data_IF_474528789554
#
_entry.id   IF_474528789554
#
_cell.length_a   1.000
_cell.length_b   1.000
_cell.length_c   1.000
_cell.angle_alpha   90.00
_cell.angle_beta   90.00
_cell.angle_gamma   90.00
#
_symmetry.space_group_name_H-M   'P 1'
#
loop_
_entity.id
_entity.type
_entity.pdbx_description
1 polymer ?
#
# COMPACT_ATOMS: atom_id res chain seq x y z
N UNK A 1 0.79 -14.54 -17.24
CA UNK A 1 1.33 -13.20 -16.46
C UNK A 1 0.30 -12.63 -17.40
N UNK A 2 0.17 -12.50 -18.33
CA UNK A 2 -0.57 -11.10 -18.74
C UNK A 2 -1.85 -10.48 -18.39
N UNK A 3 -2.58 -11.81 -17.94
CA UNK A 3 -4.27 -10.88 -17.05
C UNK A 3 -3.72 -11.00 -15.62
N UNK A 4 -2.94 -11.51 -15.16
CA UNK A 4 -2.90 -11.71 -13.40
C UNK A 4 -1.48 -11.30 -12.62
N UNK A 5 -0.77 -10.31 -13.42
CA UNK A 5 0.30 -9.91 -12.83
C UNK A 5 0.71 -7.93 -13.01
N UNK A 6 0.31 -7.40 -11.72
CA UNK A 6 0.55 -6.40 -12.37
C UNK A 6 1.74 -5.76 -11.20
N UNK A 7 2.51 -4.53 -12.14
CA UNK A 7 3.89 -3.97 -11.40
C UNK A 7 4.33 -2.83 -11.53
N UNK A 8 4.28 -1.73 -10.56
CA UNK A 8 5.10 -0.20 -11.28
C UNK A 8 6.22 -0.51 -9.68
N UNK A 9 7.41 0.14 -11.04
CA UNK A 9 8.24 1.03 -10.30
C UNK A 9 9.00 2.11 -10.29
N UNK A 10 9.58 2.59 -9.48
CA UNK A 10 10.11 4.18 -10.42
C UNK A 10 11.26 4.10 -11.25
N UNK A 11 12.41 3.00 -11.21
CA UNK A 11 13.39 2.34 -11.85
C UNK A 11 13.49 1.52 -13.00
N UNK A 12 13.21 2.35 -13.94
CA UNK A 12 13.01 1.49 -15.47
C UNK A 12 13.99 0.19 -15.19
N UNK A 13 14.88 0.07 -15.10
CA UNK A 13 15.64 -1.38 -15.00
C UNK A 13 15.16 -2.09 -14.08
N UNK A 14 14.77 -1.79 -13.17
CA UNK A 14 14.06 -2.93 -12.27
C UNK A 14 13.02 -3.32 -12.83
N UNK A 15 12.03 -2.45 -13.40
CA UNK A 15 11.15 -3.32 -14.76
C UNK A 15 11.20 -4.12 -15.86
N UNK A 16 12.67 -3.24 -16.32
CA UNK A 16 13.37 -4.66 -17.04
C UNK A 16 13.68 -5.68 -17.49
N UNK A 17 14.35 -5.66 -15.99
CA UNK A 17 15.09 -7.15 -15.22
C UNK A 17 13.46 -7.92 -14.40
N UNK A 18 12.65 -7.31 -14.21
CA UNK A 18 11.24 -8.01 -13.52
C UNK A 18 10.47 -8.60 -14.90
N UNK A 19 10.20 -7.79 -16.11
CA UNK A 19 9.72 -8.60 -17.28
C UNK A 19 10.57 -9.97 -17.60
N UNK A 20 11.88 -9.14 -17.89
CA UNK A 20 12.91 -10.82 -18.11
C UNK A 20 12.95 -11.67 -17.11
N UNK A 21 12.11 -11.46 -15.83
CA UNK A 21 12.20 -12.55 -14.94
C UNK A 21 11.36 -13.83 -14.83
N UNK A 22 9.89 -12.56 -15.17
CA UNK A 22 8.61 -13.44 -15.31
C UNK A 22 8.57 -13.83 -17.06
N UNK A 23 9.06 -13.80 -17.56
CA UNK A 23 9.43 -14.24 -19.05
C UNK A 23 10.32 -15.56 -19.11
N UNK A 24 11.37 -15.51 -18.32
CA UNK A 24 11.83 -17.15 -18.05
C UNK A 24 11.39 -17.90 -16.84
N UNK A 25 10.54 -16.79 -15.96
CA UNK A 25 9.88 -17.69 -15.04
C UNK A 25 8.76 -18.91 -15.99
N UNK A 26 7.79 -17.77 -16.32
CA UNK A 26 6.91 -18.52 -17.74
C UNK A 26 6.92 -19.41 -18.42
N UNK A 27 8.44 -19.49 -18.82
CA UNK A 27 9.51 -20.54 -19.93
C UNK A 27 9.23 -21.79 -19.17
N UNK A 28 9.59 -21.61 -17.95
CA UNK A 28 10.24 -22.88 -16.49
C UNK A 28 8.89 -23.48 -16.36
N UNK A 29 7.85 -22.72 -16.65
CA UNK A 29 6.56 -23.36 -16.07
C UNK A 29 5.88 -24.10 -16.83
N UNK A 30 5.72 -23.26 -18.22
CA UNK A 30 4.88 -23.91 -19.71
C UNK A 30 5.77 -25.23 -20.40
N UNK A 31 6.79 -25.14 -19.76
CA UNK A 31 7.93 -25.93 -20.89
C UNK A 31 7.73 -25.39 -22.23
N UNK A 32 8.17 -26.56 -23.31
CA UNK A 32 8.51 -26.32 -24.74
C UNK A 32 7.23 -26.06 -25.40
N UNK A 33 6.01 -26.05 -25.01
CA UNK A 33 4.63 -26.17 -25.84
C UNK A 33 3.64 -25.20 -25.69
N UNK A 34 4.32 -24.23 -24.48
CA UNK A 34 3.65 -23.20 -24.36
C UNK A 34 3.42 -21.92 -24.62
N UNK A 35 2.64 -20.73 -25.14
CA UNK A 35 2.44 -19.99 -26.02
C UNK A 35 3.26 -19.28 -24.78
N UNK A 36 4.27 -17.94 -25.39
CA UNK A 36 5.21 -17.10 -24.71
C UNK A 36 4.28 -15.87 -24.32
N UNK A 37 4.30 -15.41 -23.05
CA UNK A 37 3.55 -14.17 -22.80
C UNK A 37 4.30 -13.02 -23.76
N UNK A 38 3.11 -12.31 -24.20
CA UNK A 38 3.54 -11.35 -25.52
C UNK A 38 3.93 -10.05 -25.07
N UNK A 39 3.03 -9.89 -23.46
CA UNK A 39 3.27 -8.43 -22.74
C UNK A 39 3.38 -9.01 -21.35
N UNK A 40 3.69 -8.05 -20.63
CA UNK A 40 3.45 -7.77 -18.87
C UNK A 40 2.51 -6.68 -19.30
N UNK A 41 1.86 -6.41 -17.28
CA UNK A 41 1.60 -5.33 -17.20
C UNK A 41 2.74 -4.84 -15.84
N UNK A 42 4.26 -4.79 -16.32
CA UNK A 42 5.18 -4.22 -14.88
C UNK A 42 5.85 -3.06 -16.04
N UNK A 43 5.08 -1.85 -15.06
CA UNK A 43 5.44 -1.01 -15.61
C UNK A 43 6.25 0.30 -15.13
N UNK A 44 7.18 1.39 -15.61
CA UNK A 44 7.66 2.21 -15.10
C UNK A 44 7.10 3.97 -15.04
N UNK A 45 7.33 4.68 -14.09
CA UNK A 45 6.32 5.90 -13.96
C UNK A 45 7.35 6.76 -14.73
N UNK A 46 8.39 6.81 -15.45
CA UNK A 46 9.42 7.22 -16.60
C UNK A 46 8.10 8.08 -17.31
N UNK A 47 7.57 8.87 -17.66
CA UNK A 47 7.23 9.50 -18.48
C UNK A 47 7.10 10.77 -18.47
N UNK A 48 6.78 11.65 -19.53
CA UNK A 48 6.48 13.24 -19.01
C UNK A 48 5.00 13.36 -19.74
N UNK A 49 4.79 14.37 -19.24
CA UNK A 49 3.52 15.28 -19.33
C UNK A 49 3.83 16.57 -19.11
N UNK A 50 3.04 16.92 -20.16
CA UNK A 50 3.07 18.90 -20.17
C UNK A 50 2.42 19.59 -18.90
N UNK A 51 2.44 21.03 -18.80
CA UNK A 51 1.75 21.31 -17.92
C UNK A 51 0.38 21.38 -17.90
N UNK A 52 -0.80 21.80 -16.98
CA UNK A 52 -1.96 21.69 -16.62
C UNK A 52 -2.81 22.18 -17.87
N UNK A 53 -1.78 23.71 -18.02
CA UNK A 53 -2.15 25.08 -19.11
C UNK A 53 -2.31 24.45 -20.53
N UNK A 54 -1.71 23.47 -20.67
CA UNK A 54 -2.21 22.80 -21.92
C UNK A 54 -3.04 21.96 -22.64
N UNK A 55 -3.78 21.44 -21.24
CA UNK A 55 -4.51 19.81 -21.90
C UNK A 55 -5.87 20.38 -20.64
N UNK A 56 -5.91 21.69 -20.48
CA UNK A 56 -7.04 22.42 -19.72
C UNK A 56 -8.09 22.45 -20.46
N UNK A 57 -8.37 22.75 -21.48
CA UNK A 57 -9.00 23.14 -22.34
C UNK A 57 -9.77 21.78 -22.94
N UNK A 58 -8.88 20.60 -22.61
CA UNK A 58 -9.52 19.14 -22.99
C UNK A 58 -10.37 19.06 -21.82
N UNK A 59 -10.60 19.07 -20.74
CA UNK A 59 -11.18 19.03 -19.76
C UNK A 59 -12.21 19.74 -19.24
N UNK A 60 -11.97 20.82 -19.46
CA UNK A 60 -13.51 22.07 -19.85
C UNK A 60 -14.43 22.01 -20.98
N UNK A 61 -14.17 21.96 -21.92
CA UNK A 61 -14.39 22.20 -23.09
C UNK A 61 -15.67 20.88 -23.53
N UNK A 62 -17.15 21.34 -23.11
CA UNK A 62 -17.98 20.47 -22.85
C UNK A 62 -18.53 20.20 -21.89
N UNK A 63 -17.96 20.31 -20.36
CA UNK A 63 -18.60 20.06 -19.12
C UNK A 63 -18.99 21.35 -18.78
N UNK A 64 -19.80 21.05 -17.69
CA UNK A 64 -20.08 21.71 -16.86
C UNK A 64 -19.62 21.57 -15.48
N UNK A 65 -18.24 21.50 -15.40
CA UNK A 65 -17.52 21.09 -13.98
C UNK A 65 -17.56 21.91 -13.15
N UNK A 66 -18.10 22.00 -11.79
CA UNK A 66 -17.67 23.00 -10.56
C UNK A 66 -16.21 23.41 -10.60
N UNK A 67 -16.17 24.34 -9.45
CA UNK A 67 -14.57 24.88 -9.42
C UNK A 67 -13.98 24.04 -8.75
N UNK A 68 -14.81 22.70 -7.78
CA UNK A 68 -14.16 21.86 -6.80
C UNK A 68 -13.35 20.57 -8.02
N UNK A 69 -14.41 20.66 -8.83
CA UNK A 69 -14.47 19.52 -9.74
C UNK A 69 -12.81 19.91 -10.54
N UNK A 70 -12.88 20.84 -11.16
CA UNK A 70 -11.80 21.58 -12.08
C UNK A 70 -10.33 21.53 -11.00
N UNK A 71 -10.59 21.46 -9.65
CA UNK A 71 -9.34 21.66 -8.49
C UNK A 71 -8.64 20.27 -8.21
N UNK A 72 -9.53 19.40 -8.33
CA UNK A 72 -9.79 17.70 -8.11
C UNK A 72 -8.82 17.87 -9.55
N UNK A 73 -9.45 18.14 -10.67
CA UNK A 73 -8.41 17.26 -11.85
C UNK A 73 -7.46 18.04 -12.01
N UNK A 74 -6.98 19.59 -11.65
CA UNK A 74 -5.20 20.07 -11.97
C UNK A 74 -4.41 19.51 -10.84
N UNK A 75 -5.35 18.56 -9.59
CA UNK A 75 -4.51 18.39 -8.40
C UNK A 75 -3.90 16.59 -8.96
N UNK A 76 -4.55 15.79 -9.52
CA UNK A 76 -4.77 14.72 -10.20
C UNK A 76 -3.43 14.62 -11.27
N UNK A 77 -3.51 16.05 -12.44
CA UNK A 77 -2.91 16.12 -13.13
C UNK A 77 -1.13 16.34 -12.83
N UNK A 78 -0.87 16.92 -12.01
CA UNK A 78 0.17 17.78 -11.25
C UNK A 78 0.92 16.45 -10.54
N UNK A 79 -0.14 15.67 -9.98
CA UNK A 79 0.27 14.32 -9.33
C UNK A 79 0.88 13.46 -10.40
N UNK A 80 0.39 12.92 -11.19
CA UNK A 80 0.17 12.30 -12.73
C UNK A 80 1.71 13.13 -13.40
N UNK A 81 2.39 14.15 -13.41
CA UNK A 81 3.14 14.98 -13.60
C UNK A 81 4.72 14.89 -12.96
N UNK A 82 3.97 14.21 -11.83
CA UNK A 82 5.16 13.88 -11.14
C UNK A 82 5.16 12.43 -10.39
N UNK A 83 4.90 11.39 -12.00
CA UNK A 83 4.78 9.96 -11.25
C UNK A 83 5.97 9.44 -11.11
N UNK A 84 6.87 10.09 -11.61
CA UNK A 84 8.63 9.40 -11.55
C UNK A 84 9.13 9.72 -10.42
N UNK A 85 8.47 10.72 -9.37
CA UNK A 85 8.57 10.70 -8.00
C UNK A 85 7.68 10.23 -7.06
N UNK A 86 6.67 9.63 -7.61
CA UNK A 86 5.89 9.30 -6.16
C UNK A 86 5.10 7.83 -6.54
N UNK A 87 5.32 7.65 -7.70
CA UNK A 87 4.82 6.03 -8.46
C UNK A 87 3.50 5.93 -7.94
N UNK A 88 3.52 4.52 -7.71
CA UNK A 88 2.29 3.82 -7.04
C UNK A 88 1.04 4.67 -5.86
N UNK A 89 1.95 5.44 -5.08
CA UNK A 89 1.55 6.64 -4.07
C UNK A 89 0.75 7.38 -4.76
N UNK A 90 0.40 7.57 -6.01
CA UNK A 90 -0.69 8.51 -6.65
C UNK A 90 -1.95 7.91 -6.52
N UNK A 91 -3.23 9.05 -6.07
CA UNK A 91 -4.30 8.53 -5.40
C UNK A 91 -4.97 8.84 -6.45
N UNK A 92 -5.63 8.59 -8.08
CA UNK A 92 -6.67 9.23 -8.71
C UNK A 92 -7.95 9.02 -8.09
N UNK A 93 -8.29 7.46 -7.95
CA UNK A 93 -9.57 7.31 -7.61
C UNK A 93 -10.05 7.97 -6.28
N UNK A 94 -9.41 7.44 -5.25
CA UNK A 94 -9.61 8.64 -3.72
C UNK A 94 -9.77 9.85 -3.88
N UNK A 95 -9.15 10.40 -4.79
CA UNK A 95 -9.12 12.03 -4.78
C UNK A 95 -10.58 12.00 -5.72
N UNK A 96 -11.10 11.38 -6.79
CA UNK A 96 -12.44 11.08 -6.75
C UNK A 96 -13.46 10.98 -6.28
N UNK A 97 -13.46 10.38 -5.54
CA UNK A 97 -14.80 9.54 -4.75
C UNK A 97 -14.53 10.57 -3.37
N UNK A 98 -13.26 11.39 -2.80
CA UNK A 98 -13.82 12.53 -1.82
C UNK A 98 -14.71 13.52 -2.30
N UNK A 99 -15.13 13.70 -3.70
CA UNK A 99 -16.04 14.42 -4.32
C UNK A 99 -17.67 14.10 -4.01
N UNK A 100 -17.53 12.98 -3.59
CA UNK A 100 -18.42 12.15 -3.12
C UNK A 100 -19.16 12.73 -2.31
N UNK A 101 -20.52 13.50 -2.32
CA UNK A 101 -20.99 13.30 -0.54
C UNK A 101 -21.13 12.58 0.15
N UNK A 102 -20.88 12.76 1.50
CA UNK A 102 -20.74 11.62 2.47
C UNK A 102 -22.07 11.46 3.58
N UNK A 103 -23.46 12.19 2.79
CA UNK A 103 -24.46 11.95 3.15
C UNK A 103 -25.73 11.57 2.38
N UNK A 104 -25.61 10.06 2.53
CA UNK A 104 -26.87 9.11 1.32
C UNK A 104 -28.50 9.30 1.49
N UNK A 105 -28.49 10.39 2.75
CA UNK A 105 -30.51 10.02 3.55
C UNK A 105 -31.07 11.70 2.24
N UNK A 106 -30.45 12.00 1.40
CA UNK A 106 -31.01 13.06 0.21
C UNK A 106 -31.86 12.48 -0.84
N UNK A 107 -33.23 13.02 -1.18
CA UNK A 107 -33.90 12.31 -2.12
C UNK A 107 -33.52 12.60 -3.54
N UNK A 108 -32.56 13.39 -3.59
CA UNK A 108 -31.68 13.24 -4.81
C UNK A 108 -30.64 12.62 -4.41
N UNK A 109 -30.23 11.57 -3.58
CA UNK A 109 -29.06 10.76 -3.81
C UNK A 109 -28.84 9.90 -5.02
N UNK A 110 -29.70 9.21 -5.83
CA UNK A 110 -29.57 8.38 -6.71
C UNK A 110 -29.48 9.26 -7.74
N UNK A 111 -29.38 10.55 -8.22
CA UNK A 111 -29.55 11.08 -9.49
C UNK A 111 -27.56 11.79 -9.03
N UNK A 112 -27.60 12.27 -7.58
CA UNK A 112 -26.31 12.68 -7.38
C UNK A 112 -25.05 11.70 -7.76
N UNK A 113 -25.78 10.24 -7.53
CA UNK A 113 -24.26 9.11 -8.13
C UNK A 113 -24.46 8.76 -9.73
N UNK A 114 -25.41 9.11 -10.40
CA UNK A 114 -25.16 8.77 -11.83
C UNK A 114 -24.53 10.07 -12.15
N UNK A 115 -25.09 11.27 -11.97
CA UNK A 115 -24.08 12.32 -12.48
C UNK A 115 -22.09 12.28 -12.29
N UNK A 116 -22.28 11.81 -10.68
CA UNK A 116 -20.39 11.22 -10.51
C UNK A 116 -20.44 10.16 -11.00
N UNK A 117 -20.94 9.56 -11.42
CA UNK A 117 -20.22 8.17 -12.25
C UNK A 117 -19.94 8.64 -13.46
N UNK A 118 -21.02 9.65 -14.29
CA UNK A 118 -20.56 10.27 -15.58
C UNK A 118 -19.55 11.10 -15.54
N UNK A 119 -19.01 11.75 -14.11
CA UNK A 119 -18.06 13.13 -14.04
C UNK A 119 -17.11 11.96 -14.45
N UNK A 120 -16.85 11.03 -13.41
CA UNK A 120 -15.97 9.93 -13.11
C UNK A 120 -15.49 9.63 -14.97
N UNK A 121 -16.22 8.87 -15.35
CA UNK A 121 -15.81 8.60 -16.54
C UNK A 121 -15.74 8.68 -17.68
N UNK A 122 -15.91 10.40 -17.71
CA UNK A 122 -16.09 11.25 -18.81
C UNK A 122 -14.06 12.08 -18.25
N UNK A 123 -13.88 12.02 -16.81
CA UNK A 123 -12.87 12.82 -16.93
C UNK A 123 -11.81 11.49 -16.76
N UNK A 124 -12.17 10.60 -16.80
CA UNK A 124 -10.78 9.09 -16.56
C UNK A 124 -10.76 9.13 -18.29
N UNK A 125 -11.80 9.01 -19.15
CA UNK A 125 -11.72 8.93 -20.76
C UNK A 125 -10.51 9.97 -21.41
N UNK A 126 -10.90 11.39 -20.79
CA UNK A 126 -10.26 12.24 -20.66
C UNK A 126 -8.41 12.20 -20.43
N UNK A 127 -8.67 12.24 -19.26
CA UNK A 127 -7.02 11.71 -18.87
C UNK A 127 -6.36 10.78 -19.54
N UNK A 128 -6.90 9.64 -19.85
CA UNK A 128 -6.17 8.35 -20.47
C UNK A 128 -6.15 8.64 -22.03
N UNK A 129 -6.90 9.46 -23.11
CA UNK A 129 -6.77 10.35 -23.51
C UNK A 129 -5.53 11.22 -24.04
N UNK A 130 -6.03 12.18 -23.06
CA UNK A 130 -4.49 13.46 -22.84
C UNK A 130 -3.46 12.65 -22.65
N UNK A 131 -2.73 11.66 -21.34
CA UNK A 131 -1.75 10.94 -21.42
C UNK A 131 -2.02 10.11 -22.61
N UNK A 132 -2.63 9.76 -23.23
CA UNK A 132 -2.11 8.92 -24.39
C UNK A 132 -1.49 9.72 -25.58
N UNK A 133 -2.01 10.74 -25.75
CA UNK A 133 -1.57 12.19 -26.75
C UNK A 133 -0.14 12.71 -26.19
N UNK A 134 0.16 12.87 -25.37
CA UNK A 134 1.24 13.24 -25.23
C UNK A 134 2.37 12.87 -24.87
N UNK A 135 2.17 11.31 -24.47
CA UNK A 135 3.34 10.21 -24.28
C UNK A 135 3.47 9.52 -25.50
N UNK A 136 2.75 9.51 -26.74
CA UNK A 136 2.54 8.71 -27.97
C UNK A 136 3.17 9.61 -29.03
N UNK A 137 3.38 11.11 -28.57
CA UNK A 137 3.79 12.09 -29.62
C UNK A 137 5.15 11.94 -30.29
N UNK A 138 5.95 10.81 -30.64
CA UNK A 138 6.45 10.37 -31.15
C UNK A 138 6.79 9.06 -32.00
N UNK A 139 7.31 9.80 -33.20
CA UNK A 139 6.92 8.54 -34.23
C UNK A 139 7.89 7.41 -34.25
N UNK A 140 8.40 7.01 -32.96
CA UNK A 140 9.41 6.18 -32.49
C UNK A 140 8.75 4.40 -31.81
N UNK A 141 9.46 3.92 -31.27
CA UNK A 141 9.07 2.83 -30.45
C UNK A 141 9.16 2.89 -28.93
N UNK A 142 10.09 4.01 -28.81
CA UNK A 142 10.08 4.15 -27.42
C UNK A 142 9.31 4.98 -26.85
N UNK A 143 9.16 5.49 -27.78
CA UNK A 143 7.54 7.02 -27.44
C UNK A 143 6.17 6.01 -27.04
N UNK A 144 5.90 4.84 -28.52
CA UNK A 144 4.68 4.45 -28.06
C UNK A 144 4.91 3.02 -27.14
N UNK A 145 5.72 2.86 -26.51
CA UNK A 145 6.15 2.14 -25.28
C UNK A 145 5.55 2.88 -23.99
N UNK A 146 6.55 3.97 -24.13
CA UNK A 146 5.91 5.44 -23.09
C UNK A 146 4.69 5.66 -22.92
N UNK A 147 4.06 5.56 -23.64
CA UNK A 147 2.54 5.70 -24.15
C UNK A 147 1.39 4.63 -23.38
N UNK A 148 1.68 3.24 -23.71
CA UNK A 148 1.43 2.01 -23.06
C UNK A 148 1.94 2.12 -21.91
N UNK A 149 3.14 2.37 -21.32
CA UNK A 149 3.37 2.31 -19.66
C UNK A 149 2.32 3.04 -18.87
N UNK A 150 2.25 4.34 -20.13
CA UNK A 150 1.80 5.31 -19.07
C UNK A 150 -0.09 4.96 -18.85
N UNK A 151 0.04 4.66 -20.12
CA UNK A 151 -1.53 4.05 -19.90
C UNK A 151 -2.30 2.55 -18.73
N UNK A 152 -1.33 1.74 -18.94
CA UNK A 152 -0.83 0.73 -18.20
C UNK A 152 -0.82 1.04 -16.85
N UNK A 153 -0.29 2.24 -16.62
CA UNK A 153 -0.16 2.71 -14.83
C UNK A 153 -0.85 3.25 -14.54
N UNK A 154 -2.17 4.01 -15.57
CA UNK A 154 -3.30 4.66 -15.15
C UNK A 154 -4.32 3.48 -14.63
N UNK A 155 -4.07 3.09 -14.88
CA UNK A 155 -5.40 1.23 -15.23
C UNK A 155 -5.11 0.59 -13.91
N UNK A 156 -3.52 0.77 -13.45
CA UNK A 156 -3.26 -0.04 -12.33
C UNK A 156 -3.73 0.83 -11.35
N UNK A 157 -3.54 1.89 -11.21
CA UNK A 157 -3.69 3.06 -10.09
C UNK A 157 -5.65 2.80 -9.68
N UNK A 158 -5.99 2.49 -10.85
CA UNK A 158 -7.75 2.42 -10.46
C UNK A 158 -8.44 1.14 -10.57
N UNK A 159 -7.53 -0.09 -10.51
CA UNK A 159 -7.45 -1.78 -10.51
C UNK A 159 -7.69 -1.82 -9.06
N UNK A 160 -8.84 -2.58 -8.78
CA UNK A 160 -8.80 -3.37 -7.18
C UNK A 160 -8.46 -5.13 -7.48
N UNK A 161 -6.78 -5.23 -6.95
CA UNK A 161 -6.38 -6.33 -6.81
C UNK A 161 -6.86 -7.34 -6.23
N UNK A 162 -6.76 -8.55 -5.95
CA UNK A 162 -6.98 -9.99 -5.24
C UNK A 162 -5.91 -9.44 -3.85
N UNK A 163 -5.07 -9.62 -4.50
CA UNK A 163 -3.46 -9.04 -3.73
C UNK A 163 -2.77 -8.35 -4.32
N UNK A 164 -1.96 -7.14 -3.13
CA UNK A 164 -1.49 -6.47 -3.18
C UNK A 164 0.02 -6.60 -2.27
N UNK A 165 1.37 -6.26 -3.72
CA UNK A 165 2.40 -7.09 -2.55
C UNK A 165 3.27 -5.37 -2.29
N UNK A 166 3.81 -5.46 -1.51
CA UNK A 166 4.89 -4.18 -1.56
C UNK A 166 6.20 -4.62 -0.59
N UNK A 167 7.43 -4.68 -1.35
CA UNK A 167 8.85 -4.07 -0.23
C UNK A 167 9.05 -2.33 -0.47
N UNK A 168 8.44 -1.39 0.61
CA UNK A 168 8.59 0.27 0.28
C UNK A 168 9.73 0.69 0.46
N UNK A 169 10.36 1.75 0.02
CA UNK A 169 11.44 2.41 0.85
C UNK A 169 11.22 2.60 2.31
N UNK A 170 11.99 2.41 2.63
CA UNK A 170 12.18 2.65 4.82
C UNK A 170 12.43 4.14 5.28
N UNK A 171 11.97 5.29 4.19
CA UNK A 171 12.39 6.41 4.43
C UNK A 171 12.15 7.09 5.46
N UNK A 172 12.13 8.23 6.46
CA UNK A 172 11.54 8.57 7.32
C UNK A 172 11.37 10.17 6.86
N UNK A 173 9.67 10.55 7.59
CA UNK A 173 9.80 11.75 7.02
C UNK A 173 10.30 13.36 7.38
N UNK A 174 11.21 12.97 8.12
CA UNK A 174 12.40 13.89 8.30
C UNK A 174 13.49 13.85 7.14
N UNK A 175 13.79 12.61 6.59
CA UNK A 175 14.62 12.90 5.17
C UNK A 175 13.78 12.74 3.54
N UNK A 176 12.39 13.21 3.53
CA UNK A 176 11.60 13.54 2.87
C UNK A 176 12.11 14.87 1.99
N UNK A 177 12.11 14.99 0.85
CA UNK A 177 12.37 16.48 0.09
C UNK A 177 10.58 16.78 0.09
N UNK A 178 11.19 18.27 -0.17
CA UNK A 178 10.01 19.20 0.02
C UNK A 178 8.65 18.15 -0.74
N UNK A 179 8.78 18.33 -1.71
CA UNK A 179 7.94 17.83 -2.55
C UNK A 179 7.13 16.63 -2.54
N UNK A 180 8.21 15.70 -1.81
CA UNK A 180 7.76 14.22 -1.49
C UNK A 180 6.76 14.65 0.16
N UNK A 181 7.11 15.56 0.94
CA UNK A 181 6.75 16.18 2.11
C UNK A 181 5.46 16.83 1.74
N UNK A 182 4.94 17.30 1.11
CA UNK A 182 4.15 17.96 0.28
C UNK A 182 3.04 17.23 0.03
N UNK A 183 3.49 16.49 -0.98
CA UNK A 183 2.61 15.71 -1.69
C UNK A 183 1.47 14.24 -0.27
N UNK A 184 2.61 13.96 0.44
CA UNK A 184 2.58 12.87 1.28
C UNK A 184 1.85 13.05 2.11
N UNK A 185 1.68 14.64 2.69
CA UNK A 185 0.90 15.23 3.24
C UNK A 185 -0.41 15.60 2.90
N UNK A 186 -0.53 15.91 1.59
CA UNK A 186 -1.76 16.01 0.68
C UNK A 186 -2.47 14.88 0.95
N UNK A 187 -2.12 13.99 0.64
CA UNK A 187 -2.40 12.66 0.57
C UNK A 187 -2.89 11.86 1.30
N UNK A 188 -1.64 11.75 2.26
CA UNK A 188 -1.87 10.64 3.76
C UNK A 188 -1.62 11.13 5.08
N UNK A 189 -1.98 12.43 5.01
CA UNK A 189 -1.89 12.61 6.55
C UNK A 189 -3.64 12.81 6.96
N UNK A 190 -4.33 12.83 6.05
CA UNK A 190 -6.23 12.81 7.16
C UNK A 190 -6.62 11.78 6.35
N UNK A 191 -7.40 10.87 7.01
CA UNK A 191 -8.27 11.16 8.16
C UNK A 191 -7.16 10.64 9.40
N UNK A 192 -6.21 9.64 9.00
CA UNK A 192 -5.44 9.26 9.96
C UNK A 192 -3.91 9.60 9.36
N UNK A 193 -2.94 9.62 10.43
CA UNK A 193 -1.62 10.08 10.08
C UNK A 193 -0.77 8.72 9.47
N UNK A 194 -0.36 8.85 8.37
CA UNK A 194 0.37 8.05 7.41
C UNK A 194 1.79 8.44 6.90
N UNK A 195 2.11 9.93 6.99
CA UNK A 195 2.92 10.76 6.72
C UNK A 195 3.80 10.63 7.68
N UNK A 196 4.68 9.87 8.45
CA UNK A 196 5.52 10.02 9.22
C UNK A 196 6.53 8.87 8.42
N UNK A 197 6.32 8.15 7.27
CA UNK A 197 7.34 7.36 7.00
C UNK A 197 6.50 6.79 5.52
N UNK A 198 7.56 6.63 4.40
CA UNK A 198 6.98 5.86 3.18
C UNK A 198 6.54 4.60 3.51
N UNK A 199 6.87 3.41 4.32
CA UNK A 199 6.15 2.07 4.04
C UNK A 199 4.15 2.58 4.91
N UNK A 200 4.68 3.50 5.36
CA UNK A 200 3.39 3.86 6.01
C UNK A 200 2.47 4.17 5.41
N UNK A 201 2.85 4.64 4.36
CA UNK A 201 2.08 5.87 3.15
C UNK A 201 2.00 3.87 2.39
N UNK A 202 2.77 3.29 1.90
CA UNK A 202 2.00 1.27 1.53
C UNK A 202 1.34 0.93 1.77
N UNK A 203 1.21 0.83 3.30
CA UNK A 203 0.24 0.42 3.77
C UNK A 203 -1.44 0.66 3.44
N UNK A 204 -1.13 1.80 3.73
CA UNK A 204 -2.85 2.64 2.76
C UNK A 204 -2.45 2.26 1.91
N UNK A 205 -1.95 2.52 0.65
CA UNK A 205 -1.90 2.55 -0.55
C UNK A 205 -2.14 1.08 -0.94
N UNK A 206 -1.37 -0.03 -0.45
CA UNK A 206 -1.70 -1.50 -0.90
C UNK A 206 -3.26 -1.98 -0.28
N UNK A 207 -3.58 -1.47 0.36
CA UNK A 207 -5.30 -1.91 1.01
C UNK A 207 -6.16 -0.96 0.36
N UNK A 208 -6.00 0.10 -0.05
CA UNK A 208 -6.94 0.46 -1.37
C UNK A 208 -6.55 0.32 -3.15
N UNK A 209 -5.36 0.09 -2.97
CA UNK A 209 -5.20 -0.68 -4.48
C UNK A 209 -6.08 -2.61 -4.23
N UNK A 210 -6.06 -2.97 -3.02
CA UNK A 210 -6.64 -4.25 -2.45
C UNK A 210 -8.40 -3.90 -2.84
N UNK A 211 -9.22 -5.43 -3.52
CA UNK A 211 -10.49 -5.04 -3.40
C UNK A 211 -11.32 -5.35 -2.24
N UNK A 212 -12.26 -5.80 -2.30
CA UNK A 212 -13.17 -6.41 -0.85
C UNK A 212 -12.64 -7.94 -0.37
N UNK A 213 -12.38 -8.42 0.56
CA UNK A 213 -11.33 -9.30 1.08
C UNK A 213 -10.37 -9.91 0.08
N UNK A 214 -9.71 -8.60 -0.86
CA UNK A 214 -8.26 -8.93 -1.13
C UNK A 214 -7.60 -8.84 0.12
N UNK A 215 -5.86 -9.42 -0.15
CA UNK A 215 -4.51 -9.47 0.99
C UNK A 215 -3.50 -8.53 0.61
N UNK A 216 -3.45 -7.89 1.38
CA UNK A 216 -1.85 -6.60 1.73
C UNK A 216 -0.95 -7.83 1.97
N UNK A 217 0.18 -7.86 1.13
CA UNK A 217 1.70 -8.38 1.84
C UNK A 217 2.66 -7.39 1.78
N UNK A 218 2.91 -7.21 3.13
CA UNK A 218 4.39 -6.59 3.06
C UNK A 218 5.50 -6.74 3.95
N UNK A 219 6.43 -6.00 3.98
CA UNK A 219 7.73 -6.12 4.42
C UNK A 219 8.27 -5.16 4.79
N UNK A 220 8.70 -4.66 5.97
CA UNK A 220 9.16 -3.41 6.45
C UNK A 220 9.90 -3.16 8.02
N UNK A 221 10.33 -2.26 8.18
CA UNK A 221 10.95 -2.57 9.74
C UNK A 221 9.87 -2.27 10.88
N UNK A 222 9.82 -3.32 11.88
CA UNK A 222 8.85 -3.57 13.03
C UNK A 222 8.79 -2.34 13.86
N UNK A 223 9.47 -1.32 13.72
CA UNK A 223 9.13 0.11 14.42
C UNK A 223 7.95 0.37 14.57
N UNK A 224 6.79 0.24 13.40
CA UNK A 224 5.56 0.15 13.58
C UNK A 224 4.72 -0.14 14.71
N UNK A 225 5.08 -1.46 14.93
CA UNK A 225 4.15 -2.18 16.42
C UNK A 225 3.98 -1.50 17.38
N UNK A 226 5.18 -0.37 17.61
CA UNK A 226 5.24 -0.35 19.43
C UNK A 226 5.35 1.63 19.40
N UNK A 227 6.01 2.21 18.40
CA UNK A 227 5.94 3.77 18.38
C UNK A 227 4.65 4.45 18.39
N UNK A 228 4.54 5.16 19.69
CA UNK A 228 3.20 6.23 18.91
C UNK A 228 2.96 6.45 17.82
N UNK A 229 4.19 7.70 17.07
CA UNK A 229 4.23 8.09 15.67
C UNK A 229 3.16 7.86 15.04
N UNK A 230 2.93 6.02 15.11
CA UNK A 230 2.64 4.85 14.15
C UNK A 230 1.14 4.74 14.66
N UNK A 231 0.79 5.00 15.62
CA UNK A 231 -0.67 4.82 16.38
C UNK A 231 -1.77 4.66 15.32
N UNK A 232 -1.86 5.41 14.57
CA UNK A 232 -2.97 5.83 13.37
C UNK A 232 -2.55 4.48 12.41
N UNK A 233 -1.48 4.39 11.92
CA UNK A 233 -1.52 3.15 10.96
C UNK A 233 -2.04 1.63 11.73
N UNK A 234 -1.58 1.38 13.18
CA UNK A 234 -1.87 0.52 13.97
C UNK A 234 -3.60 0.63 13.95
N UNK A 235 -4.09 1.39 14.13
CA UNK A 235 -5.64 2.05 14.37
C UNK A 235 -6.19 1.60 13.41
N UNK A 236 -5.69 2.09 11.96
CA UNK A 236 -6.11 1.62 10.67
C UNK A 236 -6.11 -0.02 10.09
N UNK A 237 -5.33 -0.71 10.80
CA UNK A 237 -4.95 -2.42 10.19
C UNK A 237 -5.38 -2.74 11.18
N UNK A 238 -6.06 -2.57 12.56
CA UNK A 238 -6.70 -3.13 13.39
C UNK A 238 -8.58 -2.86 12.96
N UNK A 239 -8.66 -1.44 12.40
CA UNK A 239 -10.21 -1.76 12.32
C UNK A 239 -10.71 -1.41 10.88
N UNK A 240 -9.99 -1.85 9.45
CA UNK A 240 -10.28 -2.08 8.51
C UNK A 240 -9.64 -3.01 7.66
N UNK A 241 -9.01 -4.56 8.44
CA UNK A 241 -8.66 -5.25 7.85
C UNK A 241 -8.12 -6.30 9.04
N UNK A 242 -8.48 -7.70 8.42
CA UNK A 242 -7.63 -8.64 9.60
C UNK A 242 -6.32 -9.04 9.27
N UNK A 243 -5.77 -8.97 10.50
CA UNK A 243 -4.39 -10.07 10.66
C UNK A 243 -4.09 -11.34 10.30
N UNK A 244 -3.66 -12.04 8.57
CA UNK A 244 -4.11 -13.26 8.90
C UNK A 244 -2.94 -14.05 9.45
N UNK A 245 -1.80 -13.46 8.61
CA UNK A 245 -0.33 -14.15 9.72
C UNK A 245 0.73 -12.16 9.68
N UNK A 246 1.17 -12.20 10.67
CA UNK A 246 2.21 -11.59 11.09
C UNK A 246 3.37 -12.08 11.73
N UNK A 247 4.78 -12.02 11.04
CA UNK A 247 6.17 -12.60 11.25
C UNK A 247 6.84 -11.40 12.05
N UNK A 248 6.97 -11.24 13.32
CA UNK A 248 8.17 -10.51 13.84
C UNK A 248 9.56 -11.30 13.85
N UNK A 249 10.18 -10.82 12.34
CA UNK A 249 11.39 -11.71 12.40
C UNK A 249 12.88 -11.20 13.38
N UNK A 250 12.84 -9.87 13.46
CA UNK A 250 13.84 -9.30 14.69
C UNK A 250 15.25 -9.08 13.81
N UNK A 251 16.09 -8.54 14.34
CA UNK A 251 17.09 -7.67 13.63
C UNK A 251 17.98 -8.93 12.95
N UNK A 252 18.35 -8.41 11.97
CA UNK A 252 18.83 -9.85 11.36
C UNK A 252 19.59 -8.69 9.67
N UNK A 253 20.29 -9.75 8.85
CA UNK A 253 20.88 -9.34 7.61
C UNK A 253 20.13 -10.07 6.14
N UNK A 254 19.12 -10.14 6.43
CA UNK A 254 17.86 -10.49 5.85
C UNK A 254 18.18 -10.49 4.06
N UNK A 255 18.58 -8.82 4.12
CA UNK A 255 18.83 -7.94 3.05
C UNK A 255 20.35 -8.07 2.53
N UNK A 256 21.35 -9.01 3.07
CA UNK A 256 22.74 -8.71 2.78
C UNK A 256 23.66 -8.23 3.53
N UNK A 257 23.95 -6.76 3.07
CA UNK A 257 24.95 -5.98 4.36
C UNK A 257 24.30 -5.35 5.19
N UNK A 258 23.14 -4.76 4.74
CA UNK A 258 22.09 -3.78 5.27
C UNK A 258 21.36 -4.45 6.51
N UNK A 259 21.68 -4.28 7.70
CA UNK A 259 21.06 -4.94 9.41
C UNK A 259 19.83 -4.14 9.06
N UNK A 260 18.61 -4.97 9.42
CA UNK A 260 17.29 -4.50 9.39
C UNK A 260 16.36 -5.19 10.19
N UNK A 261 14.88 -4.41 11.19
CA UNK A 261 14.58 -5.09 12.02
C UNK A 261 13.44 -5.71 11.63
N UNK A 262 13.41 -6.40 10.57
CA UNK A 262 11.89 -6.59 9.58
C UNK A 262 10.82 -7.57 10.04
N UNK A 263 9.67 -6.77 10.05
CA UNK A 263 7.95 -7.24 10.46
C UNK A 263 7.47 -7.89 8.69
N UNK A 264 7.27 -8.57 8.39
CA UNK A 264 5.94 -9.38 7.37
C UNK A 264 5.22 -9.81 7.48
N UNK A 265 4.08 -9.64 6.66
CA UNK A 265 2.89 -9.89 7.29
C UNK A 265 1.93 -9.91 6.15
N UNK A 266 0.56 -10.88 6.30
CA UNK A 266 -0.43 -10.82 5.05
C UNK A 266 -1.74 -10.01 6.25
N UNK A 267 -2.32 -8.99 5.45
CA UNK A 267 -3.78 -8.54 5.86
C UNK A 267 -4.49 -8.98 4.91
N UNK A 268 -5.51 -8.88 5.25
CA UNK A 268 -6.95 -9.36 4.50
C UNK A 268 -7.85 -7.75 5.00
N UNK A 269 -8.22 -7.43 3.70
CA UNK A 269 -9.57 -6.22 3.84
C UNK A 269 -11.14 -6.57 4.27
N UNK A 270 -11.28 -6.23 5.10
CA UNK A 270 -12.50 -7.20 5.53
C UNK A 270 -13.30 -5.95 6.24
N UNK A 271 -12.83 -4.82 5.93
CA UNK A 271 -13.62 -3.70 6.94
C UNK A 271 -13.96 -4.38 8.35
N UNK A 272 -12.75 -5.07 9.20
CA UNK A 272 -12.50 -5.15 10.96
C UNK A 272 -13.65 -6.21 11.01
N UNK A 273 -14.25 -6.82 10.37
CA UNK A 273 -15.73 -7.64 10.60
C UNK A 273 -15.39 -8.92 11.18
N UNK A 274 -13.89 -9.76 10.53
CA UNK A 274 -14.04 -11.08 10.72
C UNK A 274 -13.34 -11.41 12.10
N UNK A 275 -13.88 -12.50 13.09
CA UNK A 275 -13.40 -12.46 14.23
C UNK A 275 -13.03 -13.46 14.58
N UNK A 276 -12.19 -14.10 13.57
CA UNK A 276 -11.26 -15.25 13.38
C UNK A 276 -10.21 -14.52 14.34
N UNK A 277 -8.99 -15.28 15.03
CA UNK A 277 -7.77 -15.26 15.27
C UNK A 277 -6.64 -15.01 14.45
N UNK A 278 -6.15 -14.17 14.68
CA UNK A 278 -4.79 -14.03 13.73
C UNK A 278 -3.56 -14.54 14.38
N UNK A 279 -2.67 -14.76 13.25
CA UNK A 279 -1.94 -15.53 13.98
C UNK A 279 -0.45 -14.90 13.79
N UNK A 280 0.51 -15.12 14.84
CA UNK A 280 1.32 -14.40 14.72
C UNK A 280 2.73 -15.27 15.03
N UNK A 281 4.09 -15.13 14.55
CA UNK A 281 4.80 -15.90 14.79
C UNK A 281 6.44 -14.52 15.36
N UNK A 282 7.06 -15.10 16.39
CA UNK A 282 8.04 -14.43 17.01
C UNK A 282 9.40 -15.22 16.79
N UNK A 283 10.13 -14.33 16.29
CA UNK A 283 11.77 -14.68 16.43
C UNK A 283 12.75 -13.77 16.87
N UNK A 284 12.38 -12.76 17.48
CA UNK A 284 13.11 -11.35 17.62
C UNK A 284 13.64 -12.02 19.32
N UNK A 285 13.26 -12.99 19.46
CA UNK A 285 14.12 -13.19 20.87
C UNK A 285 15.62 -14.14 20.80
N UNK A 286 16.01 -14.40 19.64
CA UNK A 286 17.00 -14.52 18.65
C UNK A 286 17.61 -14.11 18.26
N UNK A 287 17.25 -13.15 18.18
CA UNK A 287 17.86 -12.00 17.90
C UNK A 287 19.23 -11.79 18.70
N UNK A 288 21.03 -11.41 17.93
CA UNK A 288 22.27 -11.53 18.75
C UNK A 288 22.15 -12.50 19.29
N UNK A 289 21.77 -13.52 19.55
CA UNK A 289 21.78 -15.16 20.02
C UNK A 289 22.62 -16.13 18.93
N UNK A 290 23.30 -16.92 19.61
CA UNK A 290 24.15 -18.25 18.66
C UNK A 290 22.99 -18.98 17.89
N UNK A 291 21.27 -18.31 18.11
CA UNK A 291 20.56 -19.23 17.20
C UNK A 291 19.70 -18.22 16.07
N UNK A 292 20.53 -17.27 16.19
CA UNK A 292 19.68 -16.54 14.80
C UNK A 292 20.07 -16.89 13.42
N UNK A 293 21.22 -17.45 13.24
CA UNK A 293 21.54 -18.17 12.04
C UNK A 293 20.26 -19.34 11.90
N UNK A 294 19.24 -19.91 12.68
CA UNK A 294 18.25 -20.55 12.35
C UNK A 294 16.81 -19.98 12.35
N UNK A 295 16.92 -18.39 12.22
CA UNK A 295 15.32 -17.51 12.29
C UNK A 295 14.71 -18.35 11.15
N UNK A 296 15.45 -18.34 9.84
CA UNK A 296 14.49 -18.54 8.43
C UNK A 296 13.91 -20.14 8.77
N UNK A 297 14.71 -21.00 9.10
CA UNK A 297 14.33 -22.38 9.77
C UNK A 297 13.44 -22.52 10.48
N UNK A 298 13.74 -22.00 11.64
CA UNK A 298 12.54 -21.76 12.36
C UNK A 298 11.14 -21.40 12.32
N UNK A 299 11.36 -20.26 10.95
CA UNK A 299 10.11 -19.48 10.80
C UNK A 299 9.65 -20.48 9.43
N UNK A 300 10.27 -20.97 8.61
CA UNK A 300 9.29 -22.10 7.70
C UNK A 300 8.97 -23.39 8.53
N UNK A 301 9.50 -23.73 9.39
CA UNK A 301 9.00 -24.69 10.59
C UNK A 301 7.76 -24.57 11.31
N UNK A 302 7.71 -23.04 11.68
CA UNK A 302 6.70 -22.56 12.27
C UNK A 302 4.97 -22.46 11.25
N UNK A 303 5.62 -21.56 10.00
CA UNK A 303 4.48 -21.51 9.21
C UNK A 303 4.30 -23.05 8.56
N UNK A 304 4.63 -24.41 8.36
CA UNK A 304 4.42 -25.47 8.32
C UNK A 304 3.69 -26.01 8.92
N UNK A 305 3.82 -25.81 10.85
CA UNK A 305 3.16 -26.15 11.20
C UNK A 305 1.36 -25.54 11.57
N UNK A 306 1.77 -24.58 11.51
CA UNK A 306 0.41 -23.73 11.17
C UNK A 306 -0.21 -24.40 10.33
N UNK A 307 0.44 -24.75 9.34
CA UNK A 307 -0.79 -25.54 7.81
C UNK A 307 -1.20 -27.06 8.39
N UNK A 308 -0.22 -27.27 8.91
CA UNK A 308 -0.47 -29.15 9.80
C UNK A 308 -1.47 -28.98 10.75
N UNK A 309 -1.77 -27.80 11.51
CA UNK A 309 -2.16 -27.43 12.70
C UNK A 309 -1.46 -28.13 14.09
N UNK A 310 0.11 -28.25 13.66
CA UNK A 310 0.82 -28.44 14.93
C UNK A 310 1.28 -27.55 15.85
N UNK A 311 1.10 -27.88 17.00
CA UNK A 311 1.13 -26.52 18.22
C UNK A 311 3.30 -26.42 17.70
N UNK A 312 3.65 -24.84 17.50
CA UNK A 312 4.71 -24.56 18.08
C UNK A 312 5.07 -23.52 18.40
N UNK A 313 5.89 -23.13 19.43
CA UNK A 313 6.36 -22.41 20.22
C UNK A 313 6.75 -21.17 19.84
N UNK A 314 6.93 -20.69 18.87
CA UNK A 314 7.21 -19.55 18.20
C UNK A 314 5.89 -18.70 17.80
N UNK A 315 4.50 -19.51 17.74
CA UNK A 315 3.40 -19.07 17.65
C UNK A 315 2.56 -18.77 18.09
N UNK A 316 1.90 -17.61 17.95
CA UNK A 316 0.73 -17.15 18.93
C UNK A 316 -0.42 -17.08 17.81
N UNK A 317 -1.84 -17.60 18.99
CA UNK A 317 -3.05 -17.05 18.11
C UNK A 317 -3.53 -16.17 19.46
N UNK A 318 -4.80 -15.21 18.72
CA UNK A 318 -5.10 -14.59 19.48
C UNK A 318 -6.55 -13.52 18.65
N UNK A 319 -7.59 -13.66 19.03
CA UNK A 319 -8.32 -12.46 18.07
C UNK A 319 -7.44 -11.19 18.15
N UNK A 320 -7.66 -10.60 17.11
CA UNK A 320 -6.96 -9.38 16.77
C UNK A 320 -8.01 -8.47 18.18
N UNK A 321 -9.04 -8.21 17.96
CA UNK A 321 -9.87 -7.42 19.21
C UNK A 321 -8.91 -7.32 20.48
N UNK A 322 -8.46 -8.59 20.79
CA UNK A 322 -7.54 -8.08 21.93
C UNK A 322 -6.30 -6.73 21.93
N UNK A 323 -5.78 -6.69 20.94
CA UNK A 323 -4.80 -5.33 20.57
C UNK A 323 -5.36 -4.25 20.19
N UNK A 324 -6.81 -4.15 20.16
CA UNK A 324 -7.32 -2.83 20.71
C UNK A 324 -7.18 -2.73 21.95
N UNK A 325 -7.15 -3.46 23.32
CA UNK A 325 -7.53 -3.38 24.24
C UNK A 325 -6.83 -2.39 25.45
N UNK A 326 -5.04 -2.54 24.46
CA UNK A 326 -4.39 -1.25 25.08
C UNK A 326 -3.90 0.12 24.37
N UNK A 327 -4.22 1.08 25.09
CA UNK A 327 -3.80 2.50 24.49
C UNK A 327 -2.70 2.37 23.77
N UNK A 328 -3.66 3.46 22.69
CA UNK A 328 -2.27 3.66 21.69
C UNK A 328 -2.38 2.15 20.21
N UNK A 329 -3.04 1.21 20.87
CA UNK A 329 -2.74 0.20 20.02
C UNK A 329 -1.26 -0.90 19.92
N UNK A 330 -0.49 -0.99 20.47
CA UNK A 330 0.63 -1.49 20.75
C UNK A 330 0.44 -3.12 20.17
N UNK A 331 1.39 -3.73 18.93
CA UNK A 331 1.06 -5.06 19.00
C UNK A 331 2.10 -5.79 19.57
N UNK A 332 1.26 -6.14 21.27
CA UNK A 332 1.57 -6.77 22.05
C UNK A 332 0.61 -7.87 22.07
N UNK A 333 1.07 -8.86 21.35
CA UNK A 333 0.60 -10.68 20.86
C UNK A 333 0.75 -11.84 22.13
N UNK A 334 2.11 -11.36 22.93
CA UNK A 334 2.20 -12.41 23.54
C UNK A 334 2.22 -12.56 25.10
N UNK A 335 1.83 -11.52 25.23
CA UNK A 335 1.08 -11.59 27.22
C UNK A 335 -0.36 -12.30 27.36
N UNK A 336 -0.28 -12.67 28.73
CA UNK A 336 -1.04 -13.29 29.01
C UNK A 336 -2.62 -12.51 29.49
N UNK A 337 -3.98 -12.88 29.08
CA UNK A 337 -4.98 -11.95 28.94
C UNK A 337 -4.97 -11.44 30.42
N UNK A 338 -4.77 -11.59 31.58
CA UNK A 338 -4.65 -11.62 33.17
C UNK A 338 -3.64 -10.25 32.80
N UNK A 339 -2.41 -10.16 32.34
CA UNK A 339 -1.70 -9.24 32.16
C UNK A 339 -2.12 -8.13 31.22
N UNK A 340 -2.70 -8.07 30.00
CA UNK A 340 -3.64 -7.07 29.24
C UNK A 340 -4.56 -6.40 30.20
N UNK A 341 -5.49 -7.33 30.83
CA UNK A 341 -6.36 -6.57 31.79
C UNK A 341 -6.02 -5.51 32.84
N UNK A 342 -4.54 -5.74 32.85
CA UNK A 342 -3.97 -4.54 33.71
C UNK A 342 -3.71 -3.25 33.12
N UNK A 343 -3.81 -3.01 31.79
CA UNK A 343 -3.92 -1.98 31.28
C UNK A 343 -5.13 -1.08 30.59
N UNK A 344 -6.36 -1.50 31.17
CA UNK A 344 -7.50 -0.93 31.50
C UNK A 344 -7.49 -0.20 32.44
N UNK A 345 -6.63 -0.56 33.53
CA UNK A 345 -6.52 0.74 34.73
C UNK A 345 -5.32 1.60 34.64
N UNK A 346 -5.76 3.09 35.54
CA UNK A 346 -5.48 3.77 35.54
C UNK A 346 -3.34 3.91 35.18
N UNK A 347 -3.97 4.52 33.47
CA UNK A 347 -2.29 4.24 33.25
C UNK A 347 -1.37 5.59 33.86
N UNK A 348 0.43 4.92 33.63
CA UNK A 348 1.57 6.02 34.54
C UNK A 348 1.10 7.31 33.57
N UNK A 349 0.90 7.62 32.42
CA UNK A 349 0.84 8.95 31.64
C UNK A 349 -1.02 9.58 31.82
N UNK A 350 -1.46 9.10 32.70
CA UNK A 350 -3.54 9.39 33.56
C UNK A 350 -2.88 10.39 34.46
N UNK A 351 -1.24 9.98 34.98
CA UNK A 351 -1.75 10.31 36.73
C UNK A 351 -0.07 11.57 36.65
N UNK A 352 0.88 11.10 35.49
CA UNK A 352 2.56 12.13 35.71
C UNK A 352 2.35 12.41 34.48
N UNK A 353 2.94 13.87 33.84
CA UNK A 353 3.96 14.08 32.41
C UNK A 353 4.94 13.71 32.59
N UNK A 354 5.27 12.19 31.70
CA UNK A 354 6.00 11.65 31.71
C UNK A 354 7.12 12.33 30.06
N UNK A 355 8.06 13.24 30.56
CA UNK A 355 8.94 13.82 29.76
C UNK A 355 10.24 13.01 29.44
N UNK A 356 10.64 12.68 28.17
CA UNK A 356 11.79 11.99 27.72
C UNK A 356 13.10 12.51 28.09
N UNK A 357 13.80 12.19 29.44
CA UNK A 357 15.01 12.92 30.03
C UNK A 357 15.98 13.59 28.27
N UNK A 358 16.86 14.35 28.61
CA UNK A 358 17.60 15.12 27.61
C UNK A 358 19.17 13.82 28.21
#
# INVERSE_FOLDING_TARGET
>A
VENNLYGVDLDERAVQLTQIALFIKAMQLKGRRGAMPTYTHVVSTHFELPEYSKVKGAFISGSDWNETQQKTIHSIWEDLRAAYKFGSLIRVEEQLDALLPVDSSDMFANQWKADMFDFKHQMITTLRNQVHQWTGEGSNEYSLAKANDSITFLDILRTKFDVAVANPPYTDSADFGAELKDFVSANYYKPLKFNSNLYACFIKRCCELAGDDGKVGMIHPMTFMYIKTFEDVRKYILTNTHINLFVEYGLSNLFGTVMVDPAFYVLEKDGGTKNNDSLFISLDQYTRTPQEKYKKQYCLEALNDIVTKSQNKHVYQLPQSKLKGIKSYPFIYWISDEFREKFSDKLLDDVVDVKQGI
#
